data_IF_944709920959
#
_entry.id   IF_944709920959
#
_cell.length_a   1.000
_cell.length_b   1.000
_cell.length_c   1.000
_cell.angle_alpha   90.00
_cell.angle_beta   90.00
_cell.angle_gamma   90.00
#
_symmetry.space_group_name_H-M   'P 1'
#
loop_
_entity.id
_entity.type
_entity.pdbx_description
1 polymer ?
#
# COMPACT_ATOMS: atom_id res chain seq x y z
N UNK A 1 14.20 -10.29 -4.47
CA UNK A 1 15.47 -10.41 -3.20
C UNK A 1 16.48 -9.43 -3.22
N UNK A 2 16.80 -9.06 -2.28
CA UNK A 2 17.56 -7.62 -2.13
C UNK A 2 19.23 -8.07 -2.43
N UNK A 3 19.80 -9.33 -2.11
CA UNK A 3 21.00 -10.10 -2.04
C UNK A 3 21.69 -9.32 -0.95
N UNK A 4 21.31 -8.69 0.42
CA UNK A 4 21.92 -8.42 1.20
C UNK A 4 21.89 -6.97 1.32
N UNK A 5 21.19 -6.33 0.14
CA UNK A 5 21.55 -4.91 -0.26
C UNK A 5 20.16 -4.49 1.27
N UNK A 6 20.62 -3.31 2.15
CA UNK A 6 19.30 -2.41 2.90
C UNK A 6 19.32 -1.20 1.91
N UNK A 7 18.40 -1.92 1.02
CA UNK A 7 17.32 -0.91 0.31
C UNK A 7 16.98 0.71 0.90
N UNK A 8 16.18 0.49 2.18
CA UNK A 8 16.01 1.77 2.86
C UNK A 8 17.16 2.56 2.77
N UNK A 9 18.46 2.34 3.18
CA UNK A 9 20.03 2.93 3.77
C UNK A 9 20.41 2.95 2.23
N UNK A 10 20.46 2.40 1.36
CA UNK A 10 20.06 2.97 -0.02
C UNK A 10 19.39 4.25 -0.47
N UNK A 11 18.50 3.99 -0.49
CA UNK A 11 17.36 5.38 -0.39
C UNK A 11 18.11 6.67 0.72
N UNK A 12 17.83 6.14 1.85
CA UNK A 12 18.00 7.35 2.74
C UNK A 12 19.76 8.31 2.00
N UNK A 13 20.20 7.55 1.26
CA UNK A 13 21.32 7.93 0.80
C UNK A 13 21.34 8.70 -0.56
N UNK A 14 20.48 8.14 -1.40
CA UNK A 14 19.56 9.01 -2.34
C UNK A 14 19.15 10.36 -1.76
N UNK A 15 18.23 10.30 -0.93
CA UNK A 15 17.88 11.57 -0.33
C UNK A 15 18.67 12.14 1.11
N UNK A 16 19.10 12.69 1.39
CA UNK A 16 19.86 13.12 2.80
C UNK A 16 19.33 13.84 3.45
N UNK A 17 18.62 15.11 2.79
CA UNK A 17 18.11 16.02 3.63
C UNK A 17 16.48 15.67 3.59
N UNK A 18 16.17 14.97 3.46
CA UNK A 18 15.05 14.09 3.67
C UNK A 18 14.50 13.65 4.88
N UNK A 19 13.65 13.85 5.44
CA UNK A 19 12.67 13.30 6.47
C UNK A 19 12.26 11.88 6.22
N UNK A 20 12.62 10.64 6.94
CA UNK A 20 12.44 9.17 6.65
C UNK A 20 12.00 8.72 7.51
N UNK A 21 10.73 8.02 7.32
CA UNK A 21 10.18 6.94 8.12
C UNK A 21 10.16 6.00 7.79
N UNK A 22 10.23 4.58 8.87
CA UNK A 22 10.03 3.34 8.34
C UNK A 22 9.49 2.92 9.23
N UNK A 23 8.48 1.97 8.79
CA UNK A 23 7.21 0.85 9.40
C UNK A 23 7.37 -0.54 8.69
N UNK A 24 7.58 -1.01 9.82
CA UNK A 24 8.05 -2.62 9.35
C UNK A 24 6.57 -3.26 9.54
N UNK A 25 6.64 -4.20 7.94
CA UNK A 25 5.57 -5.24 8.17
C UNK A 25 5.58 -6.65 8.30
N UNK A 26 7.30 -7.10 8.28
CA UNK A 26 7.82 -8.50 8.06
C UNK A 26 9.27 -8.42 8.53
N UNK A 27 9.35 -9.19 9.58
CA UNK A 27 10.74 -9.55 10.32
C UNK A 27 10.28 -11.13 10.97
N UNK A 28 11.78 -11.52 9.66
CA UNK A 28 11.95 -13.29 10.18
C UNK A 28 13.69 -13.37 9.89
N UNK A 29 14.17 -13.72 11.09
CA UNK A 29 15.47 -14.14 11.08
C UNK A 29 16.18 -15.41 10.48
N UNK A 30 15.30 -16.41 9.75
CA UNK A 30 15.20 -17.00 8.61
C UNK A 30 13.87 -17.81 8.11
N UNK A 31 13.73 -17.25 7.12
CA UNK A 31 12.69 -17.79 5.83
C UNK A 31 13.34 -18.54 4.89
N UNK A 32 13.10 -19.69 5.27
CA UNK A 32 13.15 -21.16 5.22
C UNK A 32 12.64 -21.60 4.00
N UNK A 33 11.57 -20.66 3.37
CA UNK A 33 11.26 -21.51 1.32
C UNK A 33 11.44 -20.35 0.87
N UNK A 34 11.61 -21.04 -0.60
CA UNK A 34 11.34 -22.20 -1.27
C UNK A 34 12.87 -22.59 -0.15
N UNK A 35 12.43 -23.86 0.29
CA UNK A 35 13.57 -24.86 0.96
C UNK A 35 15.17 -25.00 -0.17
N UNK A 36 14.65 -25.20 -1.30
CA UNK A 36 16.02 -24.98 -2.04
C UNK A 36 16.48 -23.94 -2.81
N UNK A 37 16.53 -23.09 -2.60
CA UNK A 37 16.99 -21.85 -2.03
C UNK A 37 16.56 -20.51 -1.19
N UNK A 38 16.72 -21.12 -0.23
CA UNK A 38 16.31 -19.92 1.36
C UNK A 38 16.32 -18.82 1.06
N UNK A 39 15.45 -17.80 1.46
CA UNK A 39 15.28 -16.27 1.42
C UNK A 39 16.82 -15.57 2.69
N UNK A 40 16.83 -16.81 3.92
CA UNK A 40 17.61 -16.29 5.17
C UNK A 40 16.96 -15.06 5.74
N UNK A 41 17.64 -14.61 6.51
CA UNK A 41 17.39 -13.28 7.24
C UNK A 41 16.27 -12.72 5.88
N UNK A 42 14.99 -11.87 6.47
CA UNK A 42 14.41 -11.01 5.91
C UNK A 42 13.55 -10.04 6.69
N UNK A 43 13.54 -8.82 6.30
CA UNK A 43 13.02 -7.79 6.42
C UNK A 43 12.32 -6.53 6.10
N UNK A 44 11.29 -6.49 5.94
CA UNK A 44 10.57 -6.02 4.79
C UNK A 44 9.62 -4.69 5.77
N UNK A 45 9.60 -3.77 4.75
CA UNK A 45 8.21 -2.56 5.63
C UNK A 45 7.89 -1.48 4.24
N UNK A 46 7.57 -0.39 4.90
CA UNK A 46 7.01 0.72 4.18
C UNK A 46 7.87 1.57 5.05
N UNK A 47 7.87 2.70 3.74
CA UNK A 47 9.30 3.95 3.75
C UNK A 47 8.65 4.96 3.15
N UNK A 48 8.61 6.28 4.10
CA UNK A 48 7.82 7.41 3.92
C UNK A 48 9.13 8.22 3.63
N UNK A 49 9.16 8.95 2.89
CA UNK A 49 10.73 10.14 2.51
C UNK A 49 9.72 11.63 2.10
N UNK A 50 9.77 12.32 3.14
CA UNK A 50 9.37 14.10 2.83
C UNK A 50 10.86 15.12 2.72
N UNK A 51 10.42 15.80 1.96
CA UNK A 51 11.23 16.64 1.87
C UNK A 51 10.94 18.25 3.20
N UNK A 52 9.76 17.81 3.64
CA UNK A 52 9.05 18.45 4.36
C UNK A 52 9.11 17.69 5.90
N UNK A 53 8.86 18.66 7.21
CA UNK A 53 9.12 18.09 8.29
C UNK A 53 8.02 17.20 8.77
N UNK A 54 8.58 16.08 9.09
CA UNK A 54 7.28 14.70 9.07
C UNK A 54 7.59 14.72 10.96
N UNK A 55 6.15 14.03 11.52
CA UNK A 55 5.93 14.42 12.93
C UNK A 55 5.35 12.64 13.42
N UNK A 56 4.84 12.82 14.40
CA UNK A 56 4.37 11.76 15.00
C UNK A 56 4.30 10.12 14.54
N UNK A 57 5.41 9.87 14.07
CA UNK A 57 5.05 8.26 13.25
C UNK A 57 4.57 7.56 13.90
N UNK A 58 2.94 7.04 13.29
CA UNK A 58 2.69 5.53 13.99
C UNK A 58 2.37 4.53 13.15
N UNK A 59 3.00 3.63 13.36
CA UNK A 59 2.34 2.34 12.77
C UNK A 59 0.92 1.31 13.21
N UNK A 60 0.28 1.15 12.26
CA UNK A 60 -1.24 0.86 12.74
C UNK A 60 -1.08 -1.10 11.99
N UNK A 61 -1.25 -1.77 13.12
CA UNK A 61 -1.06 -2.92 12.95
C UNK A 61 -2.98 -3.24 11.93
N UNK A 62 -3.22 -4.27 10.80
CA UNK A 62 -3.76 -4.57 9.58
C UNK A 62 -4.14 -5.91 10.62
N UNK A 63 -5.34 -6.19 10.58
CA UNK A 63 -6.16 -7.93 10.98
C UNK A 63 -5.52 -8.29 9.69
N UNK A 64 -4.76 -9.93 10.37
CA UNK A 64 -4.79 -11.32 9.09
C UNK A 64 -4.84 -12.20 10.00
N UNK A 65 -4.83 -13.51 9.02
CA UNK A 65 -5.41 -14.32 8.89
C UNK A 65 -4.64 -14.99 10.09
N UNK A 66 -5.31 -15.77 10.97
CA UNK A 66 -4.78 -16.59 12.16
C UNK A 66 -4.06 -18.10 11.85
N UNK A 67 -4.30 -18.66 10.69
CA UNK A 67 -3.70 -19.61 9.68
C UNK A 67 -2.70 -19.85 9.90
N UNK A 68 -2.22 -21.20 9.65
CA UNK A 68 -0.89 -21.54 9.65
C UNK A 68 0.21 -20.83 8.21
N UNK A 69 -0.23 -20.19 7.56
CA UNK A 69 0.36 -19.17 6.35
C UNK A 69 0.64 -18.29 7.15
N UNK A 70 0.50 -17.82 8.47
CA UNK A 70 0.75 -16.57 8.80
C UNK A 70 2.34 -16.36 9.53
N UNK A 71 2.67 -17.63 9.27
CA UNK A 71 4.12 -17.75 9.30
C UNK A 71 5.48 -17.11 7.75
N UNK A 72 4.11 -17.24 6.92
CA UNK A 72 4.63 -17.08 5.63
C UNK A 72 4.27 -15.04 4.88
N UNK A 73 3.19 -14.95 5.80
CA UNK A 73 2.53 -13.50 5.08
C UNK A 73 3.35 -12.54 6.22
N UNK A 74 2.74 -11.38 5.60
CA UNK A 74 3.28 -10.26 5.94
C UNK A 74 2.61 -9.98 7.22
N UNK A 75 3.20 -8.75 8.30
CA UNK A 75 2.37 -8.47 9.59
C UNK A 75 1.51 -7.37 8.72
N UNK A 76 0.19 -7.66 7.73
CA UNK A 76 -0.09 -6.03 7.27
C UNK A 76 -0.13 -4.84 7.80
N UNK A 77 0.08 -3.54 7.59
CA UNK A 77 -0.15 -2.82 8.85
C UNK A 77 -0.11 -1.28 7.41
N UNK A 78 -0.42 -0.48 7.86
CA UNK A 78 -0.08 1.05 7.56
C UNK A 78 0.55 1.89 8.38
N UNK A 79 1.50 3.24 7.90
CA UNK A 79 1.79 3.68 8.48
C UNK A 79 1.61 5.36 8.54
N UNK A 80 1.24 6.14 9.48
CA UNK A 80 0.72 7.00 9.44
C UNK A 80 1.51 8.54 9.88
N UNK A 81 2.10 9.61 9.33
CA UNK A 81 3.13 10.28 9.33
C UNK A 81 2.19 11.82 9.20
N UNK A 82 2.81 12.96 9.76
CA UNK A 82 2.05 14.17 9.99
C UNK A 82 3.01 15.20 9.34
N UNK A 83 1.86 16.41 8.78
CA UNK A 83 3.32 17.61 8.08
C UNK A 83 2.47 18.81 8.74
N UNK A 84 2.75 19.80 9.19
CA UNK A 84 2.39 20.61 9.17
C UNK A 84 1.60 21.22 8.04
N UNK A 85 0.10 22.41 8.48
CA UNK A 85 -0.34 22.91 7.29
C UNK A 85 -1.19 23.89 7.15
N UNK A 86 -0.62 25.04 8.00
CA UNK A 86 -1.06 25.80 8.39
C UNK A 86 -1.86 26.00 10.09
N UNK A 87 -3.19 25.75 9.77
CA UNK A 87 -4.09 25.16 11.40
C UNK A 87 -4.25 24.25 11.29
N UNK A 88 -4.08 23.39 10.55
CA UNK A 88 -4.43 22.02 10.44
C UNK A 88 -3.30 20.79 10.01
N UNK A 89 -3.32 19.51 9.88
CA UNK A 89 -2.53 18.68 9.29
C UNK A 89 -2.52 18.26 8.03
N UNK A 90 -1.54 17.72 7.05
CA UNK A 90 -1.73 16.91 6.34
C UNK A 90 -1.23 15.40 6.90
N UNK A 91 -2.15 14.52 7.33
CA UNK A 91 -2.34 13.30 7.37
C UNK A 91 -1.74 12.34 6.34
N UNK A 92 -0.60 11.64 6.24
CA UNK A 92 -0.26 10.53 4.95
C UNK A 92 -0.51 9.23 5.57
N UNK A 93 -1.62 8.16 5.24
CA UNK A 93 -1.27 6.88 5.01
C UNK A 93 -0.29 6.14 4.30
N UNK A 94 0.72 5.53 4.34
CA UNK A 94 1.16 4.48 3.56
C UNK A 94 0.63 3.12 3.82
N UNK A 95 -0.05 2.70 2.66
CA UNK A 95 -0.45 1.21 3.33
C UNK A 95 0.26 -0.18 2.28
N UNK A 96 -0.22 -0.56 3.20
CA UNK A 96 0.21 -2.34 2.27
C UNK A 96 -0.69 -3.23 2.94
N UNK A 97 -1.91 -3.28 2.16
CA UNK A 97 -3.26 -4.40 2.37
C UNK A 97 -2.42 -5.89 2.04
N UNK A 98 -3.68 -6.46 2.29
CA UNK A 98 -3.69 -8.39 1.65
C UNK A 98 -3.37 -8.08 0.34
N UNK A 99 -2.67 -9.32 -0.15
CA UNK A 99 -2.59 -9.51 -1.58
C UNK A 99 -4.04 -10.13 -1.72
N UNK A 100 -3.84 -10.94 -2.71
CA UNK A 100 -4.98 -12.69 -3.37
C UNK A 100 -4.54 -13.08 -2.23
N UNK A 101 -5.52 -14.01 -2.27
CA UNK A 101 -5.70 -15.15 -1.10
C UNK A 101 -5.92 -15.26 -0.08
N UNK A 102 -6.19 -13.86 0.79
CA UNK A 102 -6.30 -13.58 1.79
C UNK A 102 -8.11 -13.70 1.76
N UNK A 103 -8.52 -13.68 2.60
CA UNK A 103 -10.45 -14.10 3.14
C UNK A 103 -10.53 -12.49 2.42
N UNK A 104 -11.87 -13.01 1.89
CA UNK A 104 -12.68 -11.40 1.75
C UNK A 104 -13.17 -10.78 2.62
N UNK A 105 -12.99 -11.44 3.72
CA UNK A 105 -13.61 -10.55 5.34
C UNK A 105 -12.27 -9.77 6.21
N UNK A 106 -11.33 -10.77 5.65
CA UNK A 106 -9.73 -9.83 6.36
C UNK A 106 -9.52 -8.55 6.00
N UNK A 107 -10.07 -8.72 4.47
CA UNK A 107 -9.66 -7.45 3.34
C UNK A 107 -11.14 -6.30 3.70
N UNK A 108 -12.30 -6.83 4.08
CA UNK A 108 -13.03 -5.97 4.21
C UNK A 108 -12.82 -5.21 5.84
N UNK A 109 -11.98 -6.18 6.83
CA UNK A 109 -11.74 -5.10 7.96
C UNK A 109 -10.67 -4.29 7.65
N UNK A 110 -9.31 -5.00 7.12
CA UNK A 110 -8.53 -3.85 7.24
C UNK A 110 -8.54 -2.52 6.59
N UNK A 111 -9.89 -2.77 5.35
CA UNK A 111 -10.49 -1.34 4.46
C UNK A 111 -10.92 -0.55 5.95
N UNK A 112 -11.92 -1.42 6.80
CA UNK A 112 -12.92 -0.42 7.55
C UNK A 112 -11.72 0.31 8.57
N UNK A 113 -11.02 -0.72 9.07
CA UNK A 113 -10.01 -0.19 10.08
C UNK A 113 -8.88 1.44 9.53
N UNK A 114 -8.59 1.24 8.51
CA UNK A 114 -8.52 1.88 7.71
C UNK A 114 -9.15 3.49 7.54
N UNK A 115 -10.31 3.61 6.71
CA UNK A 115 -11.16 4.30 6.92
C UNK A 115 -11.70 4.95 8.38
N UNK A 116 -11.93 3.68 9.43
CA UNK A 116 -12.01 4.48 10.65
C UNK A 116 -10.99 5.63 10.88
N UNK A 117 -9.51 5.44 10.96
CA UNK A 117 -8.57 6.17 11.02
C UNK A 117 -8.57 7.53 10.39
N UNK A 118 -8.71 7.06 9.01
CA UNK A 118 -8.67 8.33 7.82
C UNK A 118 -10.06 9.64 8.22
N UNK A 119 -11.30 8.67 8.59
CA UNK A 119 -12.18 9.95 8.67
C UNK A 119 -12.19 10.60 10.61
N UNK A 120 -11.60 9.95 10.82
CA UNK A 120 -11.11 10.50 12.54
C UNK A 120 -10.67 12.02 12.02
N UNK A 121 -9.73 11.36 11.51
CA UNK A 121 -8.16 12.42 11.08
C UNK A 121 -8.95 13.92 10.67
N UNK A 122 -9.79 13.09 9.50
CA UNK A 122 -10.98 14.31 8.74
C UNK A 122 -11.69 15.14 9.34
N UNK A 123 -12.64 14.43 10.54
CA UNK A 123 -13.44 14.81 11.24
C UNK A 123 -12.58 16.32 12.53
N UNK A 124 -11.33 15.74 12.84
CA UNK A 124 -10.31 16.59 13.32
C UNK A 124 -10.23 17.89 12.69
N UNK A 125 -10.31 18.13 11.41
CA UNK A 125 -9.90 18.96 10.61
C UNK A 125 -9.04 18.94 9.89
N UNK A 126 -8.36 17.75 9.30
CA UNK A 126 -6.95 17.73 8.81
C UNK A 126 -6.96 17.30 7.54
N UNK A 127 -6.49 17.34 6.61
CA UNK A 127 -6.05 16.76 5.60
C UNK A 127 -5.45 15.63 5.20
N UNK A 128 -6.44 14.85 4.45
CA UNK A 128 -5.90 13.11 4.59
C UNK A 128 -5.55 12.72 3.09
N UNK A 129 -4.47 12.17 2.93
CA UNK A 129 -3.94 11.33 1.36
C UNK A 129 -3.83 10.07 2.39
N UNK A 130 -4.49 8.81 1.95
CA UNK A 130 -3.80 7.79 1.92
C UNK A 130 -3.15 6.97 0.25
N UNK A 131 -1.78 6.35 0.62
CA UNK A 131 -1.37 6.05 -1.23
C UNK A 131 -0.28 4.55 -0.28
N UNK A 132 -0.36 4.34 -1.57
CA UNK A 132 0.47 2.67 -1.28
C UNK A 132 0.13 1.52 -2.16
N UNK A 133 0.34 0.33 -1.31
CA UNK A 133 -0.44 -1.22 -2.21
C UNK A 133 -1.74 -1.48 -1.83
N UNK A 134 -2.70 -1.44 -2.29
CA UNK A 134 -3.10 -1.89 -1.93
C UNK A 134 -3.95 -3.42 -2.27
N UNK A 135 -3.27 -4.15 -2.97
CA UNK A 135 -3.03 -5.06 -3.97
C UNK A 135 -4.84 -5.50 -4.77
N UNK A 136 -5.02 -4.70 -4.61
CA UNK A 136 -6.70 -4.31 -5.96
C UNK A 136 -6.55 -3.47 -6.90
N UNK A 137 -7.41 -3.89 -8.10
CA UNK A 137 -7.47 -2.70 -9.14
C UNK A 137 -8.47 -1.72 -8.85
N UNK A 138 -7.20 -0.44 -8.95
CA UNK A 138 -7.93 0.82 -8.20
C UNK A 138 -8.42 1.72 -9.15
N UNK A 139 -8.62 1.04 -9.98
CA UNK A 139 -9.78 2.01 -11.61
C UNK A 139 -10.83 0.63 -11.85
N UNK A 140 -10.63 -0.58 -11.28
CA UNK A 140 -11.95 -1.79 -11.45
C UNK A 140 -11.93 -1.97 -13.25
N UNK A 141 -11.13 -1.40 -13.81
CA UNK A 141 -11.14 -1.73 -15.29
C UNK A 141 -9.78 -1.85 -16.11
N UNK A 142 -8.75 -1.46 -15.10
CA UNK A 142 -7.16 -2.07 -15.34
C UNK A 142 -6.85 -2.54 -16.91
N UNK A 143 -7.51 -3.77 -16.62
CA UNK A 143 -7.21 -4.76 -17.41
C UNK A 143 -7.74 -4.52 -19.34
N UNK A 144 -8.81 -3.67 -19.04
CA UNK A 144 -9.30 -2.86 -20.46
C UNK A 144 -8.39 -1.68 -21.04
N UNK A 145 -8.04 -1.19 -19.93
CA UNK A 145 -7.35 0.34 -20.20
C UNK A 145 -6.11 0.12 -20.36
N UNK A 146 -5.16 -1.07 -19.90
CA UNK A 146 -3.68 -1.17 -20.01
C UNK A 146 -3.99 -2.61 -21.32
N UNK A 147 -4.83 -2.84 -22.00
CA UNK A 147 -4.73 -3.74 -23.26
C UNK A 147 -4.46 -5.73 -22.45
N UNK A 148 -4.43 -5.68 -21.70
CA UNK A 148 -4.97 -6.89 -20.73
C UNK A 148 -5.44 -7.71 -20.34
N UNK A 149 -6.76 -7.15 -21.10
CA UNK A 149 -8.32 -7.59 -20.48
C UNK A 149 -8.07 -9.35 -20.97
N UNK A 150 -7.50 -9.66 -22.10
CA UNK A 150 -7.82 -10.95 -22.67
C UNK A 150 -6.88 -12.09 -21.69
N UNK A 151 -6.15 -11.42 -20.81
CA UNK A 151 -5.06 -12.49 -20.06
C UNK A 151 -6.48 -12.77 -18.84
N UNK A 152 -6.34 -14.01 -18.54
CA UNK A 152 -6.89 -14.55 -17.29
C UNK A 152 -6.45 -14.05 -15.92
N UNK A 153 -6.60 -13.05 -15.49
CA UNK A 153 -6.19 -12.10 -14.53
C UNK A 153 -6.62 -12.97 -13.18
N UNK A 154 -5.93 -13.98 -12.98
CA UNK A 154 -6.02 -14.84 -12.28
C UNK A 154 -6.24 -13.94 -10.76
N UNK A 155 -7.61 -13.97 -10.27
CA UNK A 155 -8.34 -13.73 -8.80
C UNK A 155 -7.68 -12.60 -7.55
N UNK A 156 -5.98 -12.07 -8.28
CA UNK A 156 -5.20 -11.37 -7.64
C UNK A 156 -5.67 -9.78 -7.91
N UNK A 157 -5.85 -8.97 -9.10
CA UNK A 157 -6.12 -8.00 -9.98
C UNK A 157 -7.51 -7.88 -9.47
N UNK A 158 -8.57 -8.16 -8.42
CA UNK A 158 -9.77 -7.68 -8.21
C UNK A 158 -10.24 -6.27 -8.17
N UNK A 159 -11.29 -5.72 -8.71
CA UNK A 159 -11.65 -4.14 -8.73
C UNK A 159 -11.83 -4.01 -6.89
N UNK A 160 -11.14 -2.54 -6.68
CA UNK A 160 -11.75 -2.12 -5.27
C UNK A 160 -12.79 -2.12 -5.19
N UNK A 161 -12.87 -2.11 -3.78
CA UNK A 161 -14.78 -2.03 -3.78
C UNK A 161 -15.12 -0.63 -2.93
N UNK A 162 -14.99 0.47 -4.54
CA UNK A 162 -15.41 2.05 -4.82
C UNK A 162 -16.43 2.21 -3.60
N UNK A 163 -17.91 1.56 -3.47
CA UNK A 163 -18.83 1.69 -2.69
C UNK A 163 -18.61 2.20 -0.83
N UNK A 164 -17.55 1.00 -0.35
CA UNK A 164 -17.06 1.08 0.87
C UNK A 164 -16.51 2.36 0.91
N UNK A 165 -15.76 3.19 0.04
CA UNK A 165 -15.36 4.56 0.38
C UNK A 165 -16.21 5.38 0.87
N UNK A 166 -15.33 6.05 2.22
CA UNK A 166 -16.09 6.86 3.07
C UNK A 166 -16.56 8.13 2.21
N UNK A 167 -17.52 8.75 2.61
CA UNK A 167 -18.12 10.29 1.72
C UNK A 167 -17.23 11.48 2.31
N UNK A 168 -16.59 12.30 1.31
CA UNK A 168 -15.53 12.93 1.46
C UNK A 168 -14.13 12.65 1.22
N UNK A 169 -14.53 11.15 0.50
CA UNK A 169 -13.03 10.90 0.27
C UNK A 169 -12.88 10.70 -1.60
N UNK A 170 -11.84 10.91 -2.17
CA UNK A 170 -12.06 10.31 -3.87
C UNK A 170 -10.93 9.55 -3.77
N UNK A 171 -11.42 8.56 -4.90
CA UNK A 171 -9.82 7.71 -5.66
C UNK A 171 -9.59 8.26 -6.66
N UNK A 172 -8.45 9.18 -6.55
CA UNK A 172 -8.29 9.56 -7.48
C UNK A 172 -7.38 9.21 -9.18
N UNK A 173 -7.10 7.83 -9.22
CA UNK A 173 -7.11 7.02 -10.41
C UNK A 173 -8.24 7.16 -10.75
N UNK A 174 -9.50 6.80 -10.29
CA UNK A 174 -10.79 6.42 -10.77
C UNK A 174 -11.68 7.76 -10.77
N UNK A 175 -11.20 8.71 -10.54
CA UNK A 175 -11.95 9.84 -10.85
C UNK A 175 -11.21 10.59 -11.55
N UNK A 176 -10.16 10.31 -12.40
CA UNK A 176 -9.16 10.59 -13.25
C UNK A 176 -9.47 10.31 -14.79
N UNK A 177 -9.65 8.93 -14.63
CA UNK A 177 -10.15 7.86 -15.73
C UNK A 177 -11.53 8.29 -16.16
N UNK A 178 -12.87 8.45 -14.91
CA UNK A 178 -13.94 8.88 -15.41
C UNK A 178 -14.24 10.54 -16.52
N UNK A 179 -13.00 11.50 -16.15
CA UNK A 179 -12.94 12.86 -16.59
C UNK A 179 -12.49 12.65 -18.07
N UNK A 180 -11.73 11.75 -18.63
CA UNK A 180 -11.15 11.62 -19.72
C UNK A 180 -11.25 10.33 -20.59
N UNK A 181 -11.60 9.41 -19.97
CA UNK A 181 -12.32 8.27 -20.55
C UNK A 181 -11.20 7.63 -21.28
N UNK A 182 -9.89 7.93 -20.84
CA UNK A 182 -8.45 7.08 -21.08
C UNK A 182 -7.42 7.28 -19.72
N UNK A 183 -6.77 6.60 -19.68
CA UNK A 183 -5.88 6.55 -18.49
C UNK A 183 -5.39 7.74 -18.48
N UNK A 184 -5.21 8.18 -17.89
CA UNK A 184 -4.60 9.76 -17.37
C UNK A 184 -3.12 9.62 -17.11
N UNK A 185 -2.54 8.39 -17.10
CA UNK A 185 -1.51 7.92 -16.93
C UNK A 185 -1.29 6.49 -17.57
N UNK A 186 -1.10 6.55 -19.15
CA UNK A 186 -0.64 5.28 -19.94
C UNK A 186 0.14 4.29 -19.49
N UNK A 187 1.16 5.15 -18.67
CA UNK A 187 2.65 4.61 -17.95
C UNK A 187 2.35 4.29 -16.71
N UNK A 188 1.40 4.50 -16.22
CA UNK A 188 1.15 4.40 -14.57
C UNK A 188 0.62 2.65 -13.92
N UNK A 189 0.82 1.92 -15.03
CA UNK A 189 0.90 0.70 -14.73
C UNK A 189 1.56 0.17 -13.35
N UNK A 190 0.93 -0.17 -12.27
CA UNK A 190 1.80 -0.04 -11.15
C UNK A 190 2.17 -1.95 -10.65
N UNK A 191 1.25 -2.67 -11.36
CA UNK A 191 1.47 -3.90 -11.55
C UNK A 191 1.70 -4.71 -12.56
N UNK A 192 2.12 -5.61 -13.09
CA UNK A 192 2.78 -5.96 -14.35
C UNK A 192 3.36 -7.44 -14.21
N UNK A 193 2.81 -8.18 -15.14
CA UNK A 193 3.22 -9.37 -15.49
C UNK A 193 4.52 -10.24 -15.43
N UNK A 194 4.90 -10.63 -15.01
CA UNK A 194 6.32 -11.37 -15.17
C UNK A 194 6.57 -11.87 -16.62
N UNK A 195 7.07 -10.94 -17.12
CA UNK A 195 7.54 -11.19 -18.67
C UNK A 195 6.63 -10.49 -19.83
N UNK A 196 6.30 -9.20 -19.12
CA UNK A 196 6.00 -8.37 -20.50
C UNK A 196 6.32 -6.78 -19.98
N UNK A 197 7.03 -5.73 -21.13
CA UNK A 197 8.01 -4.66 -20.86
C UNK A 197 6.33 -3.38 -20.29
#
# INVERSE_FOLDING_TARGET
RSHHIDEYELLRTQFPSDWSVFCQNYDSAFLAWPLYAPHGANRAGLATFSRLPVSDPVRKSLPISDSFSKFLDLDRCYSIVRVPAGDAELVLFNVHLSAYGADASIMAAQREKLYEDMTAERAAGNYVIAGGDYNHDMIGVSGEVYGNATQVVESWAKPYDFAGVPEGFTVAAKAKLNETGTAAFPDAATCRDAGRP
#
